data_IF_570398125211
#
_entry.id   IF_570398125211
#
_cell.length_a   1.000
_cell.length_b   1.000
_cell.length_c   1.000
_cell.angle_alpha   90.00
_cell.angle_beta   90.00
_cell.angle_gamma   90.00
#
_symmetry.space_group_name_H-M   'P 1'
#
loop_
_entity.id
_entity.type
_entity.pdbx_description
1 polymer ?
#
# COMPACT_ATOMS: atom_id res chain seq x y z
N UNK A 1 31.03 -4.05 32.07
CA UNK A 1 30.03 -3.08 32.15
C UNK A 1 29.78 -3.43 30.34
N UNK A 2 28.45 -4.32 30.29
CA UNK A 2 28.31 -5.41 29.40
C UNK A 2 27.16 -5.15 28.51
N UNK A 3 27.65 -4.79 27.26
CA UNK A 3 26.45 -5.14 26.33
C UNK A 3 25.51 -6.51 26.29
N UNK A 4 24.54 -6.43 26.75
CA UNK A 4 23.58 -7.42 26.32
C UNK A 4 22.05 -6.25 26.03
N UNK A 5 21.82 -6.03 25.04
CA UNK A 5 21.03 -5.25 24.87
C UNK A 5 20.20 -4.71 23.30
N UNK A 6 20.65 -5.49 22.69
CA UNK A 6 20.40 -5.50 20.94
C UNK A 6 19.45 -6.49 20.43
N UNK A 7 19.12 -7.21 21.06
CA UNK A 7 18.70 -8.40 20.38
C UNK A 7 16.96 -8.17 19.83
N UNK A 8 16.53 -7.27 19.93
CA UNK A 8 15.13 -6.59 19.35
C UNK A 8 15.08 -5.33 18.67
N UNK A 9 15.61 -4.53 18.81
CA UNK A 9 16.09 -3.32 17.97
C UNK A 9 16.60 -3.80 16.62
N UNK A 10 18.12 -4.81 16.71
CA UNK A 10 18.65 -5.02 15.87
C UNK A 10 17.99 -6.13 14.54
N UNK A 11 16.76 -6.60 15.20
CA UNK A 11 15.83 -7.66 14.78
C UNK A 11 14.75 -6.58 13.70
N UNK A 12 14.75 -5.23 14.25
CA UNK A 12 13.63 -4.47 13.71
C UNK A 12 14.34 -3.27 12.73
N UNK A 13 15.68 -3.02 13.00
CA UNK A 13 16.59 -1.94 11.70
C UNK A 13 17.69 -2.79 11.10
N UNK A 14 18.32 -3.84 11.22
CA UNK A 14 19.54 -4.51 10.78
C UNK A 14 19.69 -4.90 9.33
N UNK A 15 18.27 -5.39 9.01
CA UNK A 15 18.67 -6.58 7.66
C UNK A 15 18.10 -6.00 6.59
N UNK A 16 17.35 -4.64 6.20
CA UNK A 16 17.36 -4.07 5.21
C UNK A 16 17.85 -2.93 4.22
N UNK A 17 19.46 -2.66 4.71
CA UNK A 17 20.11 -1.95 3.71
C UNK A 17 21.28 -2.81 3.00
N UNK A 18 20.98 -3.28 2.04
CA UNK A 18 21.34 -4.36 0.98
C UNK A 18 21.13 -4.45 -0.54
N UNK A 19 20.81 -3.14 -0.86
CA UNK A 19 20.63 -2.47 -1.98
C UNK A 19 21.10 -0.49 -2.09
N UNK A 20 22.45 -1.13 -2.00
CA UNK A 20 23.63 -0.12 -2.89
C UNK A 20 24.30 -0.44 -3.34
N UNK A 21 23.95 -0.87 -4.91
CA UNK A 21 24.97 -0.86 -6.02
C UNK A 21 23.84 -0.74 -7.29
N UNK A 22 22.92 -0.11 -7.53
CA UNK A 22 22.71 0.65 -9.21
C UNK A 22 24.12 1.44 -9.65
N UNK A 23 24.83 0.87 -10.25
CA UNK A 23 25.93 1.43 -10.91
C UNK A 23 26.93 0.93 -12.00
N UNK A 24 26.24 0.81 -12.83
CA UNK A 24 27.54 0.69 -14.60
C UNK A 24 28.23 -1.08 -14.42
N UNK A 25 28.25 -1.81 -15.39
CA UNK A 25 29.75 -2.11 -16.26
C UNK A 25 30.70 -3.08 -15.90
N UNK A 26 30.66 -4.52 -16.02
CA UNK A 26 31.36 -5.19 -16.74
C UNK A 26 31.28 -6.45 -16.60
N UNK A 27 31.44 -7.57 -17.28
CA UNK A 27 31.17 -9.03 -16.98
C UNK A 27 32.68 -9.89 -16.83
N UNK A 28 32.67 -11.05 -16.46
CA UNK A 28 33.61 -11.70 -16.40
C UNK A 28 35.12 -12.53 -15.26
N UNK A 29 34.17 -13.32 -14.89
CA UNK A 29 35.25 -13.60 -13.58
C UNK A 29 34.74 -15.17 -12.76
N UNK A 30 34.98 -16.16 -13.67
CA UNK A 30 34.84 -17.62 -12.66
C UNK A 30 36.38 -17.82 -12.36
N UNK A 31 36.36 -18.41 -10.96
CA UNK A 31 36.90 -19.37 -10.54
C UNK A 31 36.19 -20.08 -8.84
N UNK A 32 36.69 -21.63 -9.01
CA UNK A 32 36.07 -22.60 -7.92
C UNK A 32 36.95 -22.67 -6.54
N UNK A 33 36.64 -22.47 -5.60
CA UNK A 33 37.18 -23.52 -4.86
C UNK A 33 36.48 -24.08 -4.13
N UNK A 34 36.32 -25.97 -4.43
CA UNK A 34 35.17 -26.35 -3.11
C UNK A 34 36.36 -26.47 -1.59
N UNK A 35 35.42 -27.03 -0.60
CA UNK A 35 36.18 -28.06 0.13
C UNK A 35 35.06 -28.46 1.38
N UNK A 36 35.24 -29.79 1.73
CA UNK A 36 34.04 -30.47 2.50
C UNK A 36 34.98 -30.80 4.17
N UNK A 37 33.54 -30.94 4.88
CA UNK A 37 33.69 -31.75 5.53
C UNK A 37 32.49 -32.04 6.70
N UNK A 38 31.69 -33.04 6.76
CA UNK A 38 30.90 -34.09 7.91
C UNK A 38 31.22 -33.44 9.29
N UNK A 39 29.74 -33.24 9.85
CA UNK A 39 29.62 -33.93 10.71
C UNK A 39 28.07 -34.23 11.43
N UNK A 40 27.37 -35.30 11.22
CA UNK A 40 26.04 -36.08 11.61
C UNK A 40 26.19 -35.84 13.09
N UNK A 41 25.21 -35.77 13.54
CA UNK A 41 24.40 -35.58 15.09
C UNK A 41 23.27 -36.13 15.04
N UNK A 42 22.23 -37.36 14.66
CA UNK A 42 21.10 -38.05 15.45
C UNK A 42 20.60 -36.96 16.55
N UNK A 43 19.39 -36.56 16.71
CA UNK A 43 18.90 -37.05 18.68
C UNK A 43 17.63 -36.91 17.98
N UNK A 44 16.69 -37.86 18.13
CA UNK A 44 15.56 -37.86 18.22
C UNK A 44 14.50 -37.11 19.36
N UNK A 45 13.43 -36.61 19.34
CA UNK A 45 12.32 -36.75 20.56
C UNK A 45 11.25 -36.22 19.76
N UNK A 46 11.01 -37.38 19.13
CA UNK A 46 9.59 -37.31 18.87
C UNK A 46 8.55 -38.07 19.62
N UNK A 47 8.11 -37.21 20.30
CA UNK A 47 6.21 -37.50 21.34
C UNK A 47 6.51 -36.14 22.66
N UNK A 48 5.73 -35.01 22.00
CA UNK A 48 4.62 -34.58 23.07
C UNK A 48 3.96 -33.39 22.05
N UNK A 49 3.80 -33.76 21.36
CA UNK A 49 3.05 -32.82 20.34
C UNK A 49 1.40 -32.46 20.30
N UNK A 50 1.01 -32.74 21.39
CA UNK A 50 -0.58 -33.01 21.76
C UNK A 50 -1.18 -32.09 22.95
N UNK A 51 -0.46 -31.14 23.56
CA UNK A 51 -1.10 -30.08 24.53
C UNK A 51 -0.69 -28.75 23.87
N UNK A 52 -0.23 -28.08 22.96
CA UNK A 52 0.32 -26.93 22.46
C UNK A 52 -0.77 -26.23 21.83
N UNK A 53 -2.20 -26.35 21.51
CA UNK A 53 -3.00 -25.63 20.60
C UNK A 53 -3.54 -24.95 20.89
N UNK A 54 -3.17 -23.73 22.33
CA UNK A 54 -3.62 -22.40 21.91
C UNK A 54 -2.62 -21.51 21.62
N UNK A 55 -3.26 -21.24 19.84
CA UNK A 55 -2.87 -20.24 19.13
C UNK A 55 -3.41 -18.91 19.52
N UNK A 56 -2.91 -17.93 20.32
CA UNK A 56 -3.98 -16.79 20.92
C UNK A 56 -2.85 -15.90 20.03
N UNK A 57 -2.37 -16.08 18.63
CA UNK A 57 -2.20 -15.15 17.89
C UNK A 57 -2.90 -13.47 17.62
N UNK A 58 -3.92 -13.63 17.12
CA UNK A 58 -4.87 -12.59 16.76
C UNK A 58 -5.67 -12.00 18.03
N UNK A 59 -6.04 -10.36 17.92
CA UNK A 59 -6.33 -9.67 19.02
C UNK A 59 -7.71 -9.21 18.96
N UNK A 60 -8.78 -9.32 19.41
CA UNK A 60 -9.92 -8.89 19.54
C UNK A 60 -10.14 -7.07 20.12
N UNK A 61 -11.54 -6.32 19.54
CA UNK A 61 -11.69 -5.39 20.24
C UNK A 61 -12.25 -5.81 21.62
N UNK A 62 -12.36 -6.70 22.36
CA UNK A 62 -12.82 -6.64 23.89
C UNK A 62 -11.28 -7.02 24.75
N UNK A 63 -10.11 -7.65 23.80
CA UNK A 63 -9.13 -7.54 24.83
C UNK A 63 -8.38 -6.34 24.60
N UNK A 64 -8.11 -5.42 23.85
CA UNK A 64 -7.93 -4.14 23.13
C UNK A 64 -8.29 -3.21 24.29
N UNK A 65 -9.64 -3.04 24.69
CA UNK A 65 -10.44 -2.40 25.27
C UNK A 65 -9.44 -2.49 27.03
N UNK A 66 -9.25 -4.66 27.16
CA UNK A 66 -9.14 -4.49 28.30
C UNK A 66 -7.23 -4.21 28.54
N UNK A 67 -7.25 -3.81 27.51
CA UNK A 67 -5.43 -3.21 27.42
C UNK A 67 -4.52 -3.62 27.07
N UNK A 68 -5.04 -4.79 26.39
CA UNK A 68 -3.80 -5.71 25.50
C UNK A 68 -3.42 -4.80 24.06
N UNK A 69 -2.64 -5.04 23.58
CA UNK A 69 -2.03 -4.49 22.44
C UNK A 69 -2.77 -4.56 21.12
N UNK A 70 -3.08 -3.55 20.19
CA UNK A 70 -3.80 -3.86 19.17
C UNK A 70 -3.18 -4.98 18.33
N UNK A 71 -1.90 -4.52 17.85
CA UNK A 71 -1.01 -5.86 17.10
C UNK A 71 -1.03 -6.94 18.25
N UNK A 72 -1.17 -6.90 19.18
CA UNK A 72 -0.87 -8.55 20.83
C UNK A 72 0.50 -8.34 20.48
N UNK A 73 1.18 -7.32 20.79
CA UNK A 73 3.06 -7.14 21.24
C UNK A 73 2.62 -7.24 22.97
N UNK A 74 3.82 -8.35 23.27
CA UNK A 74 3.18 -8.37 24.83
C UNK A 74 4.53 -7.67 25.36
N UNK A 75 4.19 -6.18 25.36
CA UNK A 75 4.57 -5.32 25.89
C UNK A 75 5.10 -5.47 27.65
N UNK A 76 4.60 -6.38 28.26
CA UNK A 76 4.84 -6.46 29.75
C UNK A 76 5.55 -7.72 29.96
N UNK A 77 5.95 -8.32 28.55
CA UNK A 77 7.15 -9.87 28.41
C UNK A 77 8.86 -9.11 28.09
N UNK A 78 8.29 -7.16 27.68
CA UNK A 78 9.83 -6.87 27.08
C UNK A 78 10.48 -6.06 27.82
N UNK A 79 11.45 -6.03 27.52
CA UNK A 79 12.35 -5.08 28.05
C UNK A 79 12.15 -3.90 28.44
N UNK A 80 11.17 -2.88 27.19
CA UNK A 80 11.32 -2.01 27.16
C UNK A 80 9.36 -1.81 27.14
N UNK A 81 8.91 -0.72 27.64
CA UNK A 81 7.27 0.07 27.19
C UNK A 81 7.19 0.22 25.69
N UNK A 82 5.86 0.52 25.59
CA UNK A 82 5.69 0.99 24.49
C UNK A 82 5.79 1.78 24.08
N UNK A 83 5.66 3.15 24.85
CA UNK A 83 6.23 4.40 25.36
C UNK A 83 8.07 5.01 24.62
N UNK A 84 8.51 3.91 24.99
CA UNK A 84 10.09 4.17 25.30
C UNK A 84 10.61 3.37 24.27
N UNK A 85 9.91 2.26 23.23
CA UNK A 85 10.09 2.38 21.73
C UNK A 85 9.56 3.17 20.96
N UNK A 86 8.43 3.76 21.12
CA UNK A 86 7.71 4.60 20.27
C UNK A 86 8.58 5.80 20.30
N UNK A 87 9.19 6.59 21.31
CA UNK A 87 9.99 7.13 21.24
C UNK A 87 12.02 7.19 20.86
N UNK A 88 11.86 6.26 20.70
CA UNK A 88 13.25 5.88 20.05
C UNK A 88 13.16 5.76 18.90
N UNK A 89 11.85 5.37 17.92
CA UNK A 89 11.49 4.67 16.63
C UNK A 89 11.43 5.97 16.12
N UNK A 90 10.48 7.26 16.87
CA UNK A 90 10.84 8.76 16.52
C UNK A 90 11.80 9.44 16.34
N UNK A 91 13.28 9.25 17.28
CA UNK A 91 14.04 9.85 17.45
C UNK A 91 15.03 8.95 15.95
N UNK A 92 15.49 7.66 15.62
CA UNK A 92 16.12 6.84 15.16
C UNK A 92 15.53 6.34 13.32
N UNK A 93 13.95 6.92 13.31
CA UNK A 93 13.81 6.77 11.88
C UNK A 93 14.48 7.87 11.12
N UNK A 94 15.19 7.47 9.94
CA UNK A 94 16.01 7.94 8.99
C UNK A 94 14.79 8.02 7.95
N UNK A 95 14.65 9.00 7.47
CA UNK A 95 14.11 9.32 6.12
C UNK A 95 14.79 9.43 4.84
N UNK A 96 14.33 8.71 3.93
CA UNK A 96 15.09 8.79 2.53
C UNK A 96 14.29 9.89 1.81
N UNK A 97 15.36 10.94 0.91
CA UNK A 97 15.09 11.85 0.58
C UNK A 97 15.91 11.77 -0.93
N UNK A 98 14.97 11.56 -2.15
CA UNK A 98 15.36 12.14 -3.85
C UNK A 98 16.16 13.70 -3.90
N UNK A 99 15.52 14.82 -3.36
CA UNK A 99 15.92 15.84 -3.50
C UNK A 99 15.72 16.49 -2.11
N UNK A 100 17.21 17.76 -2.19
CA UNK A 100 17.91 18.00 -1.07
C UNK A 100 17.04 19.30 -0.81
N UNK A 101 16.59 19.77 -0.34
CA UNK A 101 15.85 21.02 -0.33
C UNK A 101 15.27 21.33 1.89
N UNK A 102 15.50 22.28 1.91
CA UNK A 102 14.97 22.88 3.08
C UNK A 102 13.93 22.88 3.27
N UNK A 103 13.21 21.80 4.20
CA UNK A 103 12.24 21.87 4.47
C UNK A 103 11.44 22.26 5.98
N UNK A 104 12.18 23.22 6.21
CA UNK A 104 11.54 24.42 7.80
C UNK A 104 10.03 25.07 6.97
N UNK A 105 10.29 25.44 5.80
CA UNK A 105 9.20 25.94 5.14
C UNK A 105 7.71 25.75 5.10
N UNK A 106 7.93 24.03 4.70
CA UNK A 106 6.77 23.12 4.78
C UNK A 106 5.97 23.02 5.85
N UNK A 107 6.74 23.11 7.28
CA UNK A 107 6.04 22.68 8.36
C UNK A 107 5.32 24.27 8.32
N UNK A 108 5.18 25.27 7.88
CA UNK A 108 4.73 26.51 8.05
C UNK A 108 3.86 26.64 6.94
N UNK A 109 3.53 26.13 5.95
CA UNK A 109 1.81 26.00 5.35
C UNK A 109 1.78 24.24 5.79
N UNK A 110 1.85 24.10 6.69
CA UNK A 110 1.03 22.79 7.08
C UNK A 110 0.00 23.12 7.73
N UNK A 111 -1.27 22.45 8.25
CA UNK A 111 -2.46 22.71 8.85
C UNK A 111 -2.14 22.32 10.05
N UNK A 112 -2.25 22.61 11.13
CA UNK A 112 -2.80 21.99 12.58
C UNK A 112 -3.68 21.41 12.96
N UNK A 113 -3.32 19.92 12.42
CA UNK A 113 -4.68 19.41 12.63
C UNK A 113 -4.37 18.78 14.30
N UNK A 114 -5.50 18.94 14.91
CA UNK A 114 -6.43 18.03 16.43
C UNK A 114 -6.27 16.60 15.97
N UNK A 115 -5.38 15.48 16.28
CA UNK A 115 -5.69 14.61 15.88
C UNK A 115 -5.71 13.26 17.18
N UNK A 116 -7.32 14.09 17.82
CA UNK A 116 -7.55 13.53 19.26
C UNK A 116 -9.04 13.10 19.58
N UNK A 117 -9.58 12.67 17.93
CA UNK A 117 -11.02 12.35 17.51
C UNK A 117 -10.67 10.74 17.10
N UNK A 118 -12.00 10.38 17.32
CA UNK A 118 -11.91 8.62 17.02
C UNK A 118 -12.92 8.43 15.85
N UNK A 119 -12.80 8.06 14.72
CA UNK A 119 -13.69 7.94 13.32
C UNK A 119 -14.03 6.74 13.39
N UNK A 120 -12.82 5.91 13.28
CA UNK A 120 -12.56 4.51 13.06
C UNK A 120 -12.30 3.68 14.59
N UNK A 121 -12.99 3.11 15.25
CA UNK A 121 -12.90 2.06 16.25
C UNK A 121 -11.62 0.94 16.24
N UNK A 122 -10.76 0.25 16.84
CA UNK A 122 -9.91 -1.13 16.04
C UNK A 122 -11.38 -2.05 16.75
N UNK A 123 -11.55 -3.02 15.73
CA UNK A 123 -12.22 -4.24 15.95
C UNK A 123 -11.29 -5.32 15.76
N UNK A 124 -10.62 -5.60 15.35
CA UNK A 124 -10.13 -7.10 14.44
C UNK A 124 -8.51 -7.17 14.58
N UNK A 125 -7.75 -7.67 15.07
CA UNK A 125 -6.05 -7.90 14.51
C UNK A 125 -6.44 -9.45 14.13
N UNK A 126 -5.62 -10.01 13.13
CA UNK A 126 -5.89 -11.36 12.44
C UNK A 126 -3.70 -11.57 12.07
N UNK A 127 -3.26 -12.62 12.25
CA UNK A 127 -1.43 -12.93 12.36
C UNK A 127 -1.97 -14.11 10.95
N UNK A 128 -2.97 -14.70 11.31
CA UNK A 128 -3.18 -15.73 9.62
C UNK A 128 -2.72 -15.40 8.38
N UNK A 129 -3.18 -14.08 7.91
CA UNK A 129 -2.93 -13.42 7.03
C UNK A 129 -1.96 -12.12 7.40
N UNK A 130 -1.25 -12.01 6.38
CA UNK A 130 0.19 -10.45 6.62
C UNK A 130 0.96 -10.74 5.34
N UNK A 131 0.58 -9.21 4.88
CA UNK A 131 1.00 -8.79 3.49
C UNK A 131 2.82 -8.88 3.62
N UNK A 132 3.97 -8.92 2.83
CA UNK A 132 5.45 -8.95 2.79
C UNK A 132 5.38 -7.71 1.65
N UNK A 133 6.10 -7.07 2.45
CA UNK A 133 6.72 -5.72 0.86
C UNK A 133 8.00 -6.25 0.47
N UNK A 134 7.99 -5.99 -0.49
CA UNK A 134 9.60 -6.43 -1.30
C UNK A 134 10.31 -4.77 -1.55
N UNK A 135 9.54 -3.83 -1.71
CA UNK A 135 9.71 -2.47 -2.47
C UNK A 135 9.36 -1.94 -1.15
N UNK A 136 10.83 -0.68 -0.78
CA UNK A 136 10.37 -0.05 0.21
C UNK A 136 9.56 1.64 -0.08
N UNK A 137 9.23 1.81 -1.60
CA UNK A 137 8.24 2.62 -1.67
C UNK A 137 6.83 1.99 -2.27
N UNK A 138 6.69 0.67 -2.76
CA UNK A 138 5.35 0.48 -3.35
C UNK A 138 4.04 -0.08 -1.98
N UNK A 139 3.18 0.41 -1.87
CA UNK A 139 2.35 0.48 -0.93
C UNK A 139 0.67 0.17 -1.24
N UNK A 140 0.53 -0.79 -2.37
CA UNK A 140 -0.77 -0.58 -2.90
C UNK A 140 -0.84 -2.03 -2.63
N UNK A 141 -1.17 -3.09 -1.77
CA UNK A 141 -1.12 -4.30 -1.97
C UNK A 141 -2.31 -4.92 -1.29
N UNK A 142 -3.29 -3.94 -0.60
CA UNK A 142 -4.55 -4.44 0.18
C UNK A 142 -5.36 -3.61 -0.40
N UNK A 143 -6.77 -4.61 -0.90
CA UNK A 143 -7.92 -4.33 -1.01
C UNK A 143 -9.27 -4.65 -0.64
N UNK A 144 -10.27 -3.61 -0.16
CA UNK A 144 -11.21 -4.05 0.37
C UNK A 144 -12.53 -4.01 -0.32
N UNK A 145 -13.41 -5.22 -0.80
CA UNK A 145 -14.47 -4.96 -1.88
C UNK A 145 -15.76 -4.84 -1.47
N UNK A 146 -15.88 -5.48 -0.11
CA UNK A 146 -17.19 -5.55 0.90
C UNK A 146 -16.76 -4.55 2.11
N UNK A 147 -17.48 -4.36 3.11
CA UNK A 147 -17.13 -4.47 4.65
C UNK A 147 -16.18 -5.54 5.14
N UNK A 148 -16.53 -6.46 4.61
CA UNK A 148 -16.26 -7.95 5.21
C UNK A 148 -14.59 -8.58 4.20
N UNK A 149 -14.91 -8.17 2.80
CA UNK A 149 -14.10 -9.26 1.60
C UNK A 149 -12.99 -8.25 1.40
N UNK A 150 -11.66 -8.96 2.15
CA UNK A 150 -9.96 -8.06 1.86
C UNK A 150 -9.26 -9.02 1.32
N UNK A 151 -9.00 -8.37 -0.12
CA UNK A 151 -7.64 -8.93 -0.86
C UNK A 151 -6.55 -8.61 -0.40
N UNK A 152 -5.36 -9.18 0.08
CA UNK A 152 -3.89 -8.42 0.23
C UNK A 152 -3.01 -9.65 -0.39
N UNK A 153 -1.89 -9.09 -0.98
CA UNK A 153 -0.83 -9.73 -0.95
C UNK A 153 0.15 -10.45 0.07
N UNK A 154 -0.10 -11.73 -0.08
CA UNK A 154 1.33 -12.51 0.92
C UNK A 154 1.89 -13.28 -0.23
N UNK A 155 3.65 -13.15 0.32
CA UNK A 155 4.25 -13.85 -0.66
C UNK A 155 4.41 -13.67 -2.43
N UNK A 156 4.08 -14.73 -2.64
CA UNK A 156 4.09 -14.97 -4.46
C UNK A 156 2.10 -15.26 -4.61
N UNK A 157 1.53 -15.24 -3.76
CA UNK A 157 -0.19 -15.13 -3.27
C UNK A 157 -1.43 -14.19 -3.18
N UNK A 158 -2.02 -13.57 -3.88
CA UNK A 158 -2.88 -12.63 -3.43
C UNK A 158 -4.19 -13.60 -2.96
N UNK A 159 -4.14 -13.06 -1.32
CA UNK A 159 -5.74 -14.22 -0.44
C UNK A 159 -6.67 -13.11 -0.57
N UNK A 160 -7.75 -13.89 -0.50
CA UNK A 160 -9.22 -13.54 0.14
C UNK A 160 -8.88 -13.53 1.49
N UNK A 161 -9.62 -12.95 2.22
CA UNK A 161 -9.52 -12.89 3.76
C UNK A 161 -11.35 -12.46 3.52
N UNK A 162 -11.88 -13.19 4.06
CA UNK A 162 -13.49 -12.76 4.92
C UNK A 162 -13.61 -12.72 6.52
N UNK A 163 -13.35 -11.14 6.91
CA UNK A 163 -13.48 -11.13 7.97
C UNK A 163 -14.70 -11.82 8.55
N UNK A 164 -16.10 -11.84 8.16
CA UNK A 164 -16.91 -12.29 8.39
C UNK A 164 -16.85 -13.87 8.98
N UNK A 165 -16.38 -14.42 8.46
CA UNK A 165 -16.14 -16.05 8.14
C UNK A 165 -14.60 -16.14 8.85
N UNK A 166 -13.93 -15.03 9.22
CA UNK A 166 -12.36 -15.54 9.37
C UNK A 166 -11.58 -16.05 8.76
N UNK A 167 -11.90 -16.59 7.68
CA UNK A 167 -10.47 -17.07 6.37
C UNK A 167 -10.37 -16.97 5.29
N UNK A 168 -9.48 -17.51 5.43
CA UNK A 168 -8.72 -16.91 4.00
C UNK A 168 -8.61 -17.97 2.99
N UNK A 169 -8.74 -17.90 1.77
CA UNK A 169 -8.80 -18.14 0.30
C UNK A 169 -7.57 -17.92 -0.62
N UNK A 170 -6.86 -18.96 -0.88
CA UNK A 170 -5.51 -18.36 -2.00
C UNK A 170 -6.83 -17.91 -3.37
N UNK A 171 -6.51 -16.88 -3.92
CA UNK A 171 -7.18 -16.52 -5.01
C UNK A 171 -5.86 -16.47 -6.28
N UNK A 172 -5.22 -15.97 -6.52
CA UNK A 172 -4.08 -16.01 -7.72
C UNK A 172 -2.54 -16.45 -6.67
N UNK A 173 -1.55 -17.45 -7.62
CA UNK A 173 -0.67 -17.86 -7.11
C UNK A 173 0.40 -17.55 -8.07
N UNK A 174 1.06 -16.91 -8.12
CA UNK A 174 2.10 -16.29 -9.08
C UNK A 174 3.28 -16.79 -9.14
N UNK A 175 4.01 -18.13 -7.85
CA UNK A 175 5.26 -18.30 -7.94
C UNK A 175 5.52 -19.44 -9.28
N UNK A 176 4.16 -20.34 -9.31
CA UNK A 176 4.29 -21.32 -10.60
C UNK A 176 4.41 -20.30 -11.79
N UNK A 177 4.64 -21.36 -13.30
CA UNK A 177 4.34 -20.71 -14.27
C UNK A 177 2.64 -20.47 -14.57
N UNK A 178 2.24 -18.97 -15.06
CA UNK A 178 1.04 -19.01 -15.24
C UNK A 178 0.97 -18.70 -16.88
N UNK A 179 -0.15 -19.31 -16.92
CA UNK A 179 -0.73 -19.64 -18.58
C UNK A 179 -1.80 -18.82 -18.99
N UNK A 180 -1.96 -17.79 -19.70
CA UNK A 180 -3.41 -16.95 -19.81
C UNK A 180 -4.41 -18.01 -20.38
N UNK A 181 -5.85 -17.89 -20.32
CA UNK A 181 -6.52 -18.62 -21.06
C UNK A 181 -7.49 -18.35 -22.27
N UNK A 182 -7.66 -16.60 -22.24
CA UNK A 182 -8.09 -15.88 -23.25
C UNK A 182 -7.42 -15.90 -24.23
N UNK A 183 -7.84 -15.46 -25.47
CA UNK A 183 -7.30 -15.26 -26.82
C UNK A 183 -8.04 -14.47 -27.90
N UNK A 184 -8.14 -13.19 -27.72
CA UNK A 184 -8.80 -11.84 -28.86
C UNK A 184 -7.65 -11.17 -29.42
N UNK A 185 -8.02 -11.31 -30.54
CA UNK A 185 -7.14 -10.33 -31.57
C UNK A 185 -6.69 -9.06 -30.62
N UNK A 186 -5.31 -8.15 -31.10
CA UNK A 186 -5.31 -7.06 -30.47
C UNK A 186 -4.22 -7.37 -28.83
N UNK A 187 -4.76 -8.70 -28.17
CA UNK A 187 -4.08 -8.79 -27.26
C UNK A 187 -2.88 -9.58 -26.98
N UNK A 188 -1.78 -8.74 -26.80
CA UNK A 188 -0.37 -9.31 -26.39
C UNK A 188 -0.21 -9.82 -25.21
N UNK A 189 -0.79 -11.19 -24.90
CA UNK A 189 -0.34 -11.74 -23.92
C UNK A 189 0.77 -13.03 -24.18
N UNK A 190 1.58 -13.29 -22.76
CA UNK A 190 2.34 -14.27 -22.74
C UNK A 190 2.66 -15.06 -21.27
N UNK A 191 2.96 -16.05 -21.01
CA UNK A 191 3.25 -16.88 -19.91
C UNK A 191 4.55 -16.04 -19.08
N UNK A 192 3.71 -16.14 -17.69
CA UNK A 192 4.66 -15.50 -16.67
C UNK A 192 5.01 -16.59 -15.92
N UNK A 193 6.21 -16.22 -15.33
CA UNK A 193 6.63 -17.50 -14.77
C UNK A 193 7.71 -16.58 -13.02
N UNK A 194 6.95 -17.18 -11.81
CA UNK A 194 8.02 -16.75 -10.31
C UNK A 194 7.66 -15.05 -10.39
N UNK A 195 6.63 -14.44 -10.64
CA UNK A 195 6.11 -13.18 -10.44
C UNK A 195 6.15 -12.52 -9.04
N UNK A 196 6.91 -11.17 -8.93
CA UNK A 196 6.96 -10.68 -7.89
C UNK A 196 5.93 -10.05 -7.71
N UNK A 197 4.91 -9.50 -6.86
CA UNK A 197 3.71 -8.79 -7.02
C UNK A 197 4.18 -7.37 -6.76
N UNK A 198 4.33 -6.42 -7.02
CA UNK A 198 4.57 -4.67 -6.94
C UNK A 198 3.24 -3.86 -6.29
N UNK A 199 1.77 -4.26 -6.73
CA UNK A 199 0.27 -3.34 -6.93
C UNK A 199 -0.06 -4.56 -7.40
N UNK A 200 -1.30 -4.37 -6.88
CA UNK A 200 -2.46 -4.67 -7.15
C UNK A 200 -3.72 -3.59 -6.94
N UNK A 201 -5.08 -4.39 -7.81
CA UNK A 201 -6.21 -3.63 -7.66
C UNK A 201 -7.09 -4.77 -7.77
N UNK A 202 -8.28 -4.67 -6.87
CA UNK A 202 -9.60 -5.06 -7.15
C UNK A 202 -10.87 -4.62 -7.62
N UNK A 203 -11.58 -4.86 -8.19
CA UNK A 203 -12.47 -4.13 -8.83
C UNK A 203 -13.64 -4.49 -9.25
N UNK A 204 -14.65 -4.81 -9.03
CA UNK A 204 -16.23 -5.84 -8.98
C UNK A 204 -15.84 -7.21 -9.30
N UNK A 205 -15.47 -7.93 -10.40
CA UNK A 205 -14.91 -9.43 -10.37
C UNK A 205 -13.28 -9.35 -11.23
N UNK A 206 -13.05 -8.03 -10.76
CA UNK A 206 -11.31 -8.13 -11.80
C UNK A 206 -10.70 -8.11 -10.82
N UNK A 207 -9.75 -9.33 -10.35
CA UNK A 207 -8.43 -8.64 -9.87
C UNK A 207 -7.05 -8.63 -11.40
N UNK A 208 -6.37 -6.97 -11.01
CA UNK A 208 -5.14 -6.70 -11.30
C UNK A 208 -4.06 -7.24 -10.63
N UNK A 209 -3.24 -7.49 -10.99
CA UNK A 209 -1.77 -7.54 -10.50
C UNK A 209 -0.66 -6.97 -11.22
N UNK A 210 0.42 -6.19 -10.76
CA UNK A 210 1.81 -5.72 -11.04
C UNK A 210 2.56 -6.47 -10.61
N UNK A 211 3.84 -6.49 -11.52
CA UNK A 211 4.99 -7.20 -10.93
C UNK A 211 6.23 -6.25 -11.27
N UNK A 212 7.50 -6.69 -10.17
CA UNK A 212 8.52 -5.85 -10.32
C UNK A 212 9.28 -5.98 -11.84
N UNK A 213 9.00 -6.77 -12.63
CA UNK A 213 9.86 -6.85 -14.26
C UNK A 213 8.29 -6.08 -15.05
N UNK A 214 7.33 -5.23 -14.37
CA UNK A 214 6.56 -4.51 -15.49
C UNK A 214 5.71 -6.02 -16.24
N UNK A 215 5.20 -6.87 -15.26
CA UNK A 215 4.14 -7.79 -15.61
C UNK A 215 3.06 -7.09 -15.65
N UNK A 216 1.75 -7.94 -15.89
CA UNK A 216 0.54 -7.42 -15.86
C UNK A 216 0.06 -9.02 -16.02
N UNK A 217 -0.85 -9.07 -14.64
CA UNK A 217 -2.07 -10.28 -14.35
C UNK A 217 -3.09 -9.87 -14.16
N UNK A 218 -4.09 -10.31 -15.03
CA UNK A 218 -5.25 -10.04 -15.00
C UNK A 218 -6.07 -11.35 -14.56
N UNK A 219 -7.11 -11.02 -13.67
CA UNK A 219 -8.22 -12.66 -13.26
C UNK A 219 -9.27 -12.35 -12.74
N UNK A 220 -10.11 -13.04 -13.57
CA UNK A 220 -11.49 -12.77 -12.43
C UNK A 220 -12.01 -13.77 -11.64
N UNK A 221 -12.51 -12.94 -10.91
CA UNK A 221 -12.81 -13.95 -9.05
C UNK A 221 -14.04 -14.76 -9.23
N UNK A 222 -14.35 -14.97 -10.49
CA UNK A 222 -15.93 -15.89 -10.54
C UNK A 222 -14.94 -17.24 -11.52
N UNK A 223 -13.52 -17.33 -11.64
CA UNK A 223 -13.07 -18.08 -12.81
C UNK A 223 -11.87 -19.09 -11.66
N UNK A 224 -11.29 -19.98 -11.60
CA UNK A 224 -9.98 -20.53 -11.36
C UNK A 224 -9.10 -20.01 -12.12
N UNK A 225 -9.02 -19.94 -13.32
CA UNK A 225 -7.90 -19.39 -14.56
C UNK A 225 -7.25 -18.17 -14.15
N UNK A 226 -6.29 -17.95 -14.75
CA UNK A 226 -5.77 -16.28 -15.10
C UNK A 226 -6.29 -16.04 -16.64
N UNK A 227 -6.90 -14.92 -16.49
CA UNK A 227 -7.21 -14.69 -17.46
C UNK A 227 -6.85 -14.03 -18.93
N UNK A 228 -6.07 -13.33 -18.18
CA UNK A 228 -4.86 -12.64 -19.16
C UNK A 228 -2.96 -12.04 -18.42
N UNK A 229 -2.71 -12.54 -18.79
CA UNK A 229 -1.25 -11.47 -18.31
C UNK A 229 -0.27 -11.47 -19.69
N UNK A 230 1.15 -10.78 -19.44
CA UNK A 230 1.80 -10.19 -20.09
C UNK A 230 3.20 -9.41 -19.37
N UNK A 231 4.05 -8.75 -20.12
CA UNK A 231 5.23 -7.82 -19.60
C UNK A 231 4.62 -6.80 -20.33
N UNK A 232 4.69 -5.78 -19.67
CA UNK A 232 3.93 -4.44 -20.70
C UNK A 232 5.12 -3.88 -20.95
N UNK A 233 6.34 -4.15 -20.57
CA UNK A 233 7.72 -3.81 -21.31
C UNK A 233 8.88 -4.68 -21.34
N UNK A 234 9.90 -4.15 -22.36
CA UNK A 234 10.91 -5.19 -22.16
C UNK A 234 12.30 -4.60 -21.51
N UNK A 235 11.74 -3.61 -20.91
CA UNK A 235 13.01 -3.00 -19.84
C UNK A 235 13.00 -4.16 -18.67
N UNK A 236 14.74 -4.05 -18.13
CA UNK A 236 15.16 -4.74 -17.05
C UNK A 236 14.50 -4.30 -16.05
N UNK A 237 14.48 -2.87 -15.71
CA UNK A 237 14.02 -2.13 -14.82
C UNK A 237 12.66 -1.81 -14.60
N UNK A 238 12.20 -2.08 -15.16
CA UNK A 238 10.67 -1.12 -15.61
C UNK A 238 9.35 -1.70 -14.98
N UNK A 239 9.52 -1.80 -13.44
CA UNK A 239 8.21 -2.09 -12.37
C UNK A 239 7.08 -1.79 -12.63
N UNK A 240 6.34 -2.37 -12.41
CA UNK A 240 5.14 -2.26 -12.56
C UNK A 240 4.50 -1.22 -11.14
N UNK A 241 4.59 -0.01 -11.02
CA UNK A 241 4.53 0.63 -9.95
C UNK A 241 3.31 0.66 -9.10
N UNK A 242 2.05 0.92 -10.06
CA UNK A 242 0.61 1.18 -9.76
C UNK A 242 0.25 0.44 -11.19
N UNK A 243 -1.20 -0.43 -10.24
CA UNK A 243 -2.11 -0.54 -10.88
C UNK A 243 -3.60 0.09 -10.65
N UNK A 244 -4.60 0.73 -11.50
CA UNK A 244 -5.84 1.00 -10.84
C UNK A 244 -6.75 -0.05 -12.15
N UNK A 245 -8.47 0.66 -11.83
CA UNK A 245 -9.36 -0.15 -12.32
C UNK A 245 -10.25 1.15 -12.47
N UNK A 246 -10.89 1.47 -13.21
CA UNK A 246 -11.52 2.86 -13.48
C UNK A 246 -12.63 2.63 -14.60
N UNK A 247 -13.48 3.26 -14.21
CA UNK A 247 -15.01 3.63 -15.64
C UNK A 247 -14.53 4.50 -16.10
N UNK A 248 -14.62 4.44 -17.04
CA UNK A 248 -14.47 5.60 -18.38
C UNK A 248 -15.62 6.10 -18.69
N UNK A 249 -16.02 7.18 -19.01
CA UNK A 249 -17.56 7.97 -19.49
C UNK A 249 -18.46 7.27 -20.43
N UNK A 250 -17.43 6.38 -21.32
CA UNK A 250 -18.53 5.69 -21.77
C UNK A 250 -19.01 4.35 -21.54
N UNK A 251 -18.52 3.97 -20.00
CA UNK A 251 -19.49 3.04 -19.24
C UNK A 251 -18.41 1.99 -19.45
N UNK A 252 -17.19 1.96 -20.31
CA UNK A 252 -16.25 0.68 -20.38
C UNK A 252 -15.32 0.59 -19.16
N UNK A 253 -15.01 -0.46 -18.31
CA UNK A 253 -13.88 -0.90 -17.49
C UNK A 253 -12.57 -0.56 -18.09
N UNK A 254 -11.63 0.27 -17.79
CA UNK A 254 -9.82 0.26 -18.25
C UNK A 254 -9.34 -0.51 -16.65
N UNK A 255 -8.15 -0.80 -17.37
CA UNK A 255 -7.02 -1.20 -16.22
C UNK A 255 -5.96 -0.08 -17.14
N UNK A 256 -5.50 0.62 -15.79
CA UNK A 256 -3.88 1.43 -16.03
C UNK A 256 -3.14 0.87 -15.57
N UNK A 257 -1.92 1.12 -15.95
CA UNK A 257 -0.71 0.73 -15.19
C UNK A 257 0.12 2.17 -15.25
N UNK A 258 0.90 1.85 -14.77
CA UNK A 258 2.26 3.38 -14.23
C UNK A 258 3.62 2.41 -14.13
N UNK A 259 4.45 2.54 -14.71
CA UNK A 259 5.32 1.86 -15.02
C UNK A 259 6.68 2.49 -14.80
N UNK A 260 7.85 2.48 -14.50
CA UNK A 260 9.15 2.95 -13.98
C UNK A 260 9.97 2.94 -15.34
N UNK A 261 9.23 2.68 -16.62
CA UNK A 261 10.08 3.16 -17.90
C UNK A 261 9.00 4.31 -18.22
N UNK A 262 8.77 4.90 -17.18
CA UNK A 262 8.14 6.61 -17.80
C UNK A 262 7.17 6.47 -18.11
N UNK A 263 6.14 4.81 -18.26
CA UNK A 263 5.22 5.39 -19.20
C UNK A 263 3.91 4.85 -18.33
N UNK A 264 3.10 5.46 -18.67
CA UNK A 264 1.16 5.26 -18.18
C UNK A 264 0.40 4.65 -19.68
N UNK A 265 -0.03 3.11 -19.36
CA UNK A 265 -0.53 2.30 -20.40
C UNK A 265 -2.28 1.77 -19.98
N UNK A 266 -3.08 1.87 -20.86
CA UNK A 266 -4.32 1.72 -20.54
C UNK A 266 -4.42 0.85 -21.70
N UNK A 267 -5.63 -0.40 -21.23
CA UNK A 267 -5.44 -1.61 -21.11
C UNK A 267 -7.65 -1.36 -21.19
N UNK A 268 -8.19 -2.22 -22.29
CA UNK A 268 -9.94 -2.41 -22.07
C UNK A 268 -9.74 -3.59 -20.82
N UNK A 269 -10.75 -3.76 -20.10
CA UNK A 269 -10.72 -4.72 -19.11
C UNK A 269 -11.66 -5.62 -19.76
N UNK A 270 -12.33 -6.11 -20.83
CA UNK A 270 -12.87 -6.96 -21.04
C UNK A 270 -12.52 -7.69 -21.90
N UNK A 271 -11.65 -6.97 -22.72
CA UNK A 271 -10.89 -7.94 -24.02
C UNK A 271 -9.16 -7.68 -23.78
N UNK A 272 -8.86 -7.11 -22.72
CA UNK A 272 -7.00 -6.82 -22.56
C UNK A 272 -6.58 -6.44 -23.49
N UNK A 273 -7.04 -5.87 -24.74
CA UNK A 273 -6.37 -5.23 -25.52
C UNK A 273 -5.86 -3.57 -25.46
N UNK A 274 -4.73 -3.39 -25.98
CA UNK A 274 -4.08 -1.59 -25.22
C UNK A 274 -4.72 -0.82 -26.50
N UNK A 275 -4.62 0.27 -25.37
CA UNK A 275 -5.99 1.07 -25.82
C UNK A 275 -4.87 2.62 -26.10
N UNK A 276 -4.33 2.69 -25.22
CA UNK A 276 -3.46 3.69 -25.21
C UNK A 276 -1.95 3.82 -24.52
N UNK A 277 -1.04 4.57 -25.23
CA UNK A 277 0.47 4.49 -24.13
C UNK A 277 0.87 5.75 -23.64
N UNK A 278 0.71 6.34 -22.99
CA UNK A 278 1.49 7.66 -22.47
C UNK A 278 3.03 7.56 -22.15
N UNK A 279 3.99 8.49 -22.78
CA UNK A 279 5.20 8.35 -22.32
C UNK A 279 5.53 9.83 -21.51
N UNK A 280 6.26 10.24 -19.90
CA UNK A 280 6.58 11.26 -19.57
C UNK A 280 8.08 10.96 -19.92
N UNK A 281 8.85 12.43 -19.21
CA UNK A 281 9.95 12.48 -18.69
C UNK A 281 10.56 11.40 -17.44
N UNK A 282 9.77 11.02 -16.55
CA UNK A 282 10.45 10.20 -15.34
C UNK A 282 9.38 9.21 -15.37
N UNK A 283 10.12 8.53 -14.12
CA UNK A 283 9.61 6.83 -13.63
C UNK A 283 8.52 7.30 -13.19
N UNK A 284 6.77 6.73 -13.52
CA UNK A 284 5.49 6.40 -13.26
C UNK A 284 5.31 6.11 -12.09
N UNK A 285 5.11 6.34 -10.74
CA UNK A 285 4.89 6.06 -9.37
C UNK A 285 3.83 5.80 -9.26
N UNK A 286 2.81 6.73 -9.57
CA UNK A 286 1.18 6.51 -9.29
C UNK A 286 0.16 6.89 -10.24
N UNK A 287 -1.17 6.52 -10.30
CA UNK A 287 -1.76 7.93 -11.16
C UNK A 287 -3.16 7.49 -10.44
N UNK A 288 -4.19 8.25 -10.92
CA UNK A 288 -5.53 7.87 -10.72
C UNK A 288 -6.47 8.88 -11.74
N UNK A 289 -7.44 8.08 -11.99
CA UNK A 289 -8.52 9.00 -12.42
C UNK A 289 -9.63 9.21 -11.64
N UNK A 290 -9.62 10.29 -12.30
CA UNK A 290 -11.25 11.40 -11.73
C UNK A 290 -12.27 10.79 -11.42
N UNK A 291 -13.63 11.16 -10.83
CA UNK A 291 -14.63 10.15 -10.87
C UNK A 291 -15.38 10.48 -12.26
N UNK A 292 -15.19 11.34 -12.65
CA UNK A 292 -15.92 11.67 -14.15
C UNK A 292 -15.78 10.78 -15.37
N UNK A 293 -14.16 10.52 -15.23
CA UNK A 293 -13.31 9.71 -15.87
C UNK A 293 -12.30 10.52 -17.20
N UNK A 294 -12.68 11.89 -16.46
CA UNK A 294 -12.06 12.66 -17.60
C UNK A 294 -10.75 13.39 -17.71
N UNK A 295 -10.19 13.07 -15.91
CA UNK A 295 -9.13 13.85 -15.57
C UNK A 295 -8.01 12.64 -15.23
N UNK A 296 -6.87 12.88 -15.77
CA UNK A 296 -5.96 11.96 -15.13
C UNK A 296 -4.50 12.43 -14.05
N UNK A 297 -4.55 12.34 -13.03
CA UNK A 297 -3.12 12.44 -12.28
C UNK A 297 -2.37 11.64 -12.33
N UNK A 298 -1.15 12.10 -12.69
CA UNK A 298 0.19 11.41 -12.86
C UNK A 298 1.48 12.00 -12.26
N UNK A 299 1.58 10.75 -11.16
CA UNK A 299 2.49 11.36 -10.23
C UNK A 299 3.97 10.00 -10.30
N UNK A 300 5.28 10.59 -10.03
CA UNK A 300 6.68 9.93 -9.86
C UNK A 300 7.74 10.50 -9.78
N UNK A 301 8.89 10.14 -10.07
CA UNK A 301 9.83 10.80 -9.99
C UNK A 301 10.04 12.53 -10.42
N UNK A 302 9.17 13.23 -10.17
CA UNK A 302 9.27 14.66 -10.07
C UNK A 302 8.14 15.49 -9.00
N UNK A 303 8.66 16.53 -8.75
CA UNK A 303 7.85 17.10 -7.88
C UNK A 303 6.43 17.11 -8.13
N UNK A 304 6.64 17.73 -9.22
CA UNK A 304 5.03 18.28 -10.11
C UNK A 304 4.29 16.78 -10.11
N UNK A 305 2.80 17.14 -9.97
CA UNK A 305 1.57 16.65 -10.53
C UNK A 305 1.62 16.87 -11.39
N UNK A 306 0.91 15.75 -12.71
CA UNK A 306 0.65 16.38 -13.99
C UNK A 306 -0.74 15.90 -14.19
N UNK A 307 -1.22 16.92 -14.75
CA UNK A 307 -3.28 16.51 -14.65
C UNK A 307 -2.88 16.29 -16.32
N UNK A 308 -3.60 15.35 -16.75
CA UNK A 308 -4.11 14.98 -17.71
C UNK A 308 -5.22 14.77 -18.32
N UNK A 309 -5.96 15.22 -19.42
CA UNK A 309 -6.86 14.29 -20.25
C UNK A 309 -6.75 12.95 -20.09
N UNK A 310 -7.88 12.16 -19.72
CA UNK A 310 -7.75 10.85 -19.47
C UNK A 310 -7.56 10.26 -20.67
N UNK A 311 -8.38 10.38 -21.38
CA UNK A 311 -8.25 9.62 -22.82
C UNK A 311 -7.18 10.07 -23.63
N UNK A 312 -6.76 11.50 -24.33
CA UNK A 312 -5.66 11.41 -24.89
C UNK A 312 -4.51 11.54 -24.52
N UNK A 313 -4.13 11.29 -23.17
CA UNK A 313 -2.70 11.80 -22.22
C UNK A 313 -2.39 13.32 -22.41
N UNK A 314 -3.44 14.15 -23.06
CA UNK A 314 -2.76 15.25 -22.99
C UNK A 314 -2.88 16.46 -21.87
N UNK A 315 -1.61 16.86 -21.34
CA UNK A 315 -1.27 17.40 -20.62
C UNK A 315 -2.67 19.00 -21.01
N UNK A 316 -3.36 18.89 -19.50
CA UNK A 316 -4.16 20.32 -18.94
C UNK A 316 -3.60 21.55 -18.03
N UNK A 317 -2.90 20.61 -16.45
CA UNK A 317 -2.40 21.76 -15.78
C UNK A 317 -1.28 20.79 -15.32
N UNK A 318 -0.60 21.50 -14.24
CA UNK A 318 0.52 21.17 -13.45
C UNK A 318 -0.01 21.19 -11.98
N UNK A 319 0.10 20.92 -10.88
CA UNK A 319 0.01 20.80 -9.68
C UNK A 319 1.60 20.60 -8.95
N UNK A 320 2.19 22.19 -8.46
CA UNK A 320 2.99 22.54 -8.24
C UNK A 320 3.34 23.13 -6.15
N UNK A 321 4.05 21.93 -5.79
CA UNK A 321 4.84 22.73 -4.46
C UNK A 321 4.87 21.94 -3.29
N UNK A 322 5.34 20.81 -4.03
CA UNK A 322 6.20 19.40 -3.46
C UNK A 322 7.78 19.61 -3.79
N UNK A 323 8.09 19.37 -2.69
CA UNK A 323 9.26 19.36 -2.74
C UNK A 323 10.34 17.98 -3.17
N UNK A 324 9.74 16.73 -3.70
CA UNK A 324 10.06 15.91 -3.55
C UNK A 324 9.17 14.85 -4.46
N UNK A 325 9.68 13.27 -4.53
CA UNK A 325 8.97 12.51 -5.87
C UNK A 325 7.96 12.26 -5.23
N UNK A 326 6.30 12.23 -5.63
CA UNK A 326 5.30 11.80 -5.15
C UNK A 326 4.67 10.14 -5.60
N UNK A 327 4.00 9.61 -4.72
CA UNK A 327 4.06 8.35 -4.51
C UNK A 327 2.69 7.32 -4.78
N UNK A 328 1.43 8.62 -4.42
CA UNK A 328 0.48 8.00 -4.37
C UNK A 328 -0.80 9.58 -4.37
N UNK A 329 -2.05 9.27 -5.05
CA UNK A 329 -2.61 10.24 -5.30
C UNK A 329 -4.27 9.12 -5.18
N UNK A 330 -5.11 10.65 -4.16
CA UNK A 330 -6.77 10.26 -4.23
C UNK A 330 -7.24 11.03 -5.05
N UNK A 331 -8.74 10.93 -5.70
CA UNK A 331 -9.09 11.94 -6.13
C UNK A 331 -10.70 11.42 -4.79
N UNK A 332 -10.77 13.19 -4.39
CA UNK A 332 -12.53 13.09 -3.44
C UNK A 332 -13.45 12.36 -4.13
N UNK A 333 -14.68 11.88 -3.83
CA UNK A 333 -15.56 11.47 -5.09
C UNK A 333 -16.39 12.17 -5.07
N UNK A 334 -16.43 13.45 -4.99
CA UNK A 334 -17.00 14.92 -5.48
C UNK A 334 -16.77 15.60 -6.79
N UNK A 335 -14.56 15.01 -7.09
CA UNK A 335 -14.36 15.08 -8.37
C UNK A 335 -13.78 16.28 -8.19
N UNK A 336 -13.70 17.23 -7.10
CA UNK A 336 -13.20 18.71 -7.20
C UNK A 336 -11.87 18.88 -6.58
N UNK A 337 -11.82 17.90 -5.76
CA UNK A 337 -10.21 17.74 -4.98
C UNK A 337 -9.41 16.47 -5.48
N UNK A 338 -8.15 16.84 -5.57
CA UNK A 338 -6.95 15.40 -5.45
C UNK A 338 -6.57 15.94 -4.20
N UNK A 339 -5.69 14.92 -3.79
CA UNK A 339 -5.06 14.38 -3.05
C UNK A 339 -3.56 13.70 -3.53
N UNK A 340 -2.19 14.57 -2.98
CA UNK A 340 -1.19 13.63 -3.42
C UNK A 340 0.03 13.51 -1.94
N UNK A 341 0.45 12.26 -1.83
CA UNK A 341 1.59 11.69 -0.91
C UNK A 341 2.83 11.91 -1.68
N UNK A 342 3.50 12.50 -0.88
CA UNK A 342 5.14 12.79 -1.34
C UNK A 342 6.17 12.27 -0.24
N UNK A 343 7.25 12.18 -0.73
CA UNK A 343 8.91 11.98 0.11
C UNK A 343 9.35 13.16 0.87
N UNK A 344 8.69 14.11 0.79
CA UNK A 344 8.56 15.44 1.73
C UNK A 344 7.67 15.80 3.06
N UNK A 345 7.01 14.36 3.12
CA UNK A 345 6.54 13.86 4.49
C UNK A 345 5.02 14.90 4.24
N UNK A 346 4.77 15.25 3.22
CA UNK A 346 3.52 16.07 3.50
C UNK A 346 2.50 15.08 2.32
N UNK A 347 1.34 15.52 2.41
CA UNK A 347 -0.02 15.13 1.93
C UNK A 347 -0.61 16.34 1.27
N UNK A 348 -0.77 17.07 0.14
CA UNK A 348 -1.25 18.23 -0.02
C UNK A 348 -2.45 18.16 -1.07
N UNK A 349 -3.45 18.92 -0.72
CA UNK A 349 -4.95 18.75 -1.10
C UNK A 349 -4.65 20.17 -2.72
N UNK A 350 -5.89 19.43 -3.26
CA UNK A 350 -5.47 20.32 -4.51
C UNK A 350 -7.31 20.88 -4.84
N UNK A 351 -8.04 22.12 -5.46
CA UNK A 351 -8.99 22.33 -5.62
C UNK A 351 -8.37 22.05 -7.33
N UNK A 352 -9.00 21.37 -8.11
CA UNK A 352 -8.57 21.08 -9.83
C UNK A 352 -9.77 21.82 -10.70
N UNK A 353 -10.15 22.60 -10.23
CA UNK A 353 -10.81 24.10 -10.60
C UNK A 353 -9.66 24.99 -10.67
N UNK A 354 -8.87 25.32 -9.80
CA UNK A 354 -7.51 26.34 -9.14
C UNK A 354 -6.37 25.46 -8.85
N UNK A 355 -5.68 25.45 -9.97
CA UNK A 355 -4.65 24.34 -9.82
C UNK A 355 -3.40 25.05 -9.10
N UNK A 356 -3.62 26.97 -9.19
CA UNK A 356 -2.11 27.12 -8.60
C UNK A 356 -1.50 27.37 -7.35
N UNK A 357 -2.17 26.33 -6.30
CA UNK A 357 -2.35 26.57 -5.37
C UNK A 357 -2.37 25.36 -4.44
N UNK A 358 -2.20 24.80 -3.50
CA UNK A 358 -2.91 23.44 -2.53
C UNK A 358 -3.83 24.39 -1.34
N UNK A 359 -4.71 24.15 -1.49
CA UNK A 359 -6.03 24.44 -0.49
C UNK A 359 -5.67 23.55 0.94
N UNK A 360 -4.66 22.44 1.05
CA UNK A 360 -4.27 22.63 2.57
C UNK A 360 -3.14 21.47 2.55
N UNK A 361 -2.30 21.45 3.08
CA UNK A 361 -1.06 20.85 3.42
C UNK A 361 -1.43 19.99 4.74
N UNK A 362 -1.15 19.05 4.97
CA UNK A 362 -0.97 17.53 6.45
C UNK A 362 -0.05 17.04 6.25
N UNK A 363 0.67 17.09 6.93
CA UNK A 363 2.10 16.28 7.42
C UNK A 363 1.61 15.07 7.93
N UNK A 364 2.75 14.08 7.63
CA UNK A 364 2.69 12.72 8.22
C UNK A 364 3.62 13.10 9.61
N UNK A 365 4.15 12.05 10.44
CA UNK A 365 4.31 12.31 11.89
C UNK A 365 5.50 11.46 11.67
N UNK A 366 6.37 10.89 11.07
CA UNK A 366 7.91 10.37 11.03
C UNK A 366 8.29 10.01 9.70
N UNK A 367 7.50 9.78 8.43
CA UNK A 367 8.36 10.25 7.14
C UNK A 367 7.56 10.08 5.85
N UNK A 368 7.67 10.18 4.81
CA UNK A 368 6.33 10.01 3.66
C UNK A 368 4.98 9.90 3.20
N UNK A 369 4.48 10.25 2.84
CA UNK A 369 3.31 9.86 2.23
C UNK A 369 3.76 8.09 1.12
N UNK A 370 2.85 7.66 1.72
CA UNK A 370 2.73 5.83 0.49
C UNK A 370 1.25 5.67 0.23
N UNK A 371 0.43 6.00 0.83
CA UNK A 371 -0.94 5.25 0.65
C UNK A 371 -2.38 7.19 0.92
N UNK A 372 -2.90 7.30 -0.21
CA UNK A 372 -4.04 8.37 0.03
C UNK A 372 -5.09 7.42 -0.60
N UNK A 373 -6.02 7.66 0.62
CA UNK A 373 -7.50 7.21 -0.12
C UNK A 373 -8.50 7.88 0.63
N UNK A 374 -9.53 7.99 -0.26
CA UNK A 374 -10.94 8.77 0.34
C UNK A 374 -11.89 7.63 0.92
N UNK A 375 -13.11 7.54 1.61
CA UNK A 375 -14.02 7.17 2.07
C UNK A 375 -15.32 7.52 1.15
N UNK A 376 -15.73 6.30 0.39
CA UNK A 376 -16.76 6.42 -0.98
C UNK A 376 -17.85 7.91 -0.28
N UNK A 377 -17.99 7.93 0.82
CA UNK A 377 -19.02 8.77 0.69
C UNK A 377 -17.87 10.04 1.04
N UNK A 378 -16.44 10.75 0.99
CA UNK A 378 -16.23 11.85 0.87
C UNK A 378 -15.69 12.39 2.18
N UNK A 379 -16.49 11.48 3.25
CA UNK A 379 -16.50 11.76 4.77
C UNK A 379 -14.66 12.23 5.68
N UNK A 380 -14.30 11.09 4.95
CA UNK A 380 -13.36 11.25 5.39
C UNK A 380 -12.09 10.74 4.22
N UNK A 381 -10.62 10.99 4.81
CA UNK A 381 -9.56 10.94 4.35
C UNK A 381 -8.50 9.94 5.20
N UNK A 382 -8.20 9.04 4.69
CA UNK A 382 -6.86 7.86 5.19
C UNK A 382 -5.70 8.11 4.15
N UNK A 383 -4.73 8.82 5.54
CA UNK A 383 -3.58 8.40 4.71
C UNK A 383 -2.71 7.80 5.56
N UNK A 384 -1.28 6.97 4.51
CA UNK A 384 -0.47 6.31 5.18
C UNK A 384 1.25 6.60 5.15
N UNK A 385 1.95 6.64 6.06
CA UNK A 385 3.36 6.57 6.41
C UNK A 385 4.29 4.94 5.82
N UNK A 386 5.05 5.51 5.74
CA UNK A 386 5.66 3.45 5.34
C UNK A 386 5.68 2.59 6.49
N UNK A 387 5.95 3.26 7.35
CA UNK A 387 5.70 2.67 8.62
C UNK A 387 4.76 3.27 9.69
N UNK A 388 4.28 2.24 10.33
CA UNK A 388 3.60 2.91 12.21
C UNK A 388 2.78 4.00 12.11
N UNK A 389 2.74 4.73 10.98
CA UNK A 389 1.41 5.87 11.34
C UNK A 389 0.14 5.68 10.51
N UNK A 390 -1.24 5.89 10.28
CA UNK A 390 -2.31 5.78 10.03
C UNK A 390 -2.42 6.80 10.46
N UNK A 391 -2.93 8.12 9.21
CA UNK A 391 -3.70 9.08 9.91
C UNK A 391 -5.52 9.41 9.02
N UNK A 392 -6.18 9.49 9.57
CA UNK A 392 -8.06 9.34 9.34
C UNK A 392 -8.24 11.35 9.26
N UNK A 393 -8.03 11.85 8.17
CA UNK A 393 -8.82 13.42 8.36
C UNK A 393 -10.30 13.29 8.22
N UNK A 394 -11.18 14.28 8.94
CA UNK A 394 -12.02 14.73 8.62
C UNK A 394 -11.85 15.84 7.39
N UNK A 395 -12.55 15.79 6.30
CA UNK A 395 -12.96 16.57 5.47
C UNK A 395 -13.97 17.53 5.22
N UNK A 396 -14.95 17.37 5.97
CA UNK A 396 -15.43 18.52 6.45
C UNK A 396 -15.21 19.39 7.14
N UNK A 397 -14.29 19.18 7.95
CA UNK A 397 -13.81 20.26 8.83
C UNK A 397 -12.48 21.20 8.34
N UNK A 398 -12.71 20.67 6.79
CA UNK A 398 -11.31 21.31 6.40
C UNK A 398 -9.51 20.29 6.65
N UNK A 399 -10.05 19.37 6.96
CA UNK A 399 -8.62 18.90 7.01
C UNK A 399 -8.07 19.17 8.60
N UNK A 400 -8.81 19.41 9.37
CA UNK A 400 -8.26 20.40 11.10
C UNK A 400 -8.68 19.45 11.79
N UNK A 401 -9.55 18.53 11.81
CA UNK A 401 -9.78 16.94 12.44
C UNK A 401 -9.28 16.08 12.52
N UNK A 402 -8.74 15.26 13.23
CA UNK A 402 -7.75 13.91 12.41
C UNK A 402 -7.84 12.43 13.82
N UNK A 403 -7.57 11.61 13.50
CA UNK A 403 -7.28 10.62 14.29
C UNK A 403 -6.09 10.22 13.77
N UNK A 404 -5.00 9.69 14.62
CA UNK A 404 -3.85 9.00 14.68
C UNK A 404 -4.12 7.45 15.17
N UNK A 405 -3.77 6.32 13.95
CA UNK A 405 -3.52 5.57 14.25
C UNK A 405 -1.75 4.58 14.47
N UNK A 406 -1.57 4.73 15.95
CA UNK A 406 -0.06 4.46 16.37
C UNK A 406 -0.23 2.86 16.65
N UNK A 407 1.03 2.20 15.44
CA UNK A 407 1.34 0.80 15.41
C UNK A 407 2.59 0.51 14.96
N UNK A 408 3.06 -0.19 15.01
CA UNK A 408 4.63 -0.46 14.70
C UNK A 408 4.69 -1.93 13.50
N UNK A 409 5.51 -1.74 13.06
CA UNK A 409 5.94 -2.44 11.50
C UNK A 409 5.42 -0.88 10.06
N UNK A 410 6.12 -1.70 9.30
CA UNK A 410 5.99 -1.18 7.67
C UNK A 410 4.70 -1.43 7.30
N UNK A 411 3.96 -0.71 6.30
CA UNK A 411 2.24 -0.71 6.72
C UNK A 411 2.11 -0.57 4.61
N UNK A 412 2.12 -2.34 4.22
CA UNK A 412 1.30 -2.60 3.20
C UNK A 412 0.57 -1.88 2.42
N UNK A 413 -0.57 -1.69 2.67
CA UNK A 413 -1.38 -0.52 2.19
C UNK A 413 -2.29 -0.33 3.56
N UNK A 414 -3.52 0.54 2.61
CA UNK A 414 -4.92 1.05 3.91
C UNK A 414 -5.81 0.94 2.84
N UNK A 415 -7.15 0.48 3.21
CA UNK A 415 -8.39 0.34 2.31
C UNK A 415 -9.45 0.74 3.50
N UNK A 416 -10.69 1.42 2.67
CA UNK A 416 -11.82 1.43 3.12
C UNK A 416 -12.54 0.84 2.83
N UNK A 417 -14.03 -0.08 3.33
CA UNK A 417 -14.60 -0.84 2.60
C UNK A 417 -15.59 0.18 1.28
N UNK A 418 -15.98 -0.31 0.34
CA UNK A 418 -17.13 0.76 -0.84
C UNK A 418 -18.63 1.56 0.08
N UNK A 419 -18.59 0.46 1.45
CA UNK A 419 -19.80 1.45 1.81
C UNK A 419 -19.33 2.23 3.18
N UNK A 420 -17.96 2.19 3.06
CA UNK A 420 -16.93 3.53 4.41
C UNK A 420 -16.98 2.89 5.63
N UNK A 421 -17.79 1.57 6.21
CA UNK A 421 -17.90 1.11 7.18
C UNK A 421 -16.70 0.47 8.02
N UNK A 422 -15.62 -0.02 7.22
CA UNK A 422 -14.41 -0.53 7.64
C UNK A 422 -13.21 0.18 7.12
N UNK A 423 -12.28 0.08 7.77
CA UNK A 423 -10.93 0.37 7.54
C UNK A 423 -10.26 -1.04 7.65
N UNK A 424 -9.55 -1.35 6.81
CA UNK A 424 -8.80 -2.04 7.07
C UNK A 424 -6.52 -1.72 6.67
N UNK A 425 -5.84 -2.25 7.27
CA UNK A 425 -4.56 -1.62 7.32
C UNK A 425 -3.81 -3.17 7.83
N UNK A 426 -3.05 -3.19 6.79
CA UNK A 426 -2.17 -3.89 6.22
C UNK A 426 -0.25 -3.80 6.88
N UNK A 427 -0.20 -4.79 7.69
CA UNK A 427 0.69 -4.29 8.64
C UNK A 427 2.15 -5.63 7.94
N UNK A 428 3.12 -4.73 7.52
CA UNK A 428 4.41 -6.07 7.06
C UNK A 428 5.42 -5.75 8.24
N UNK A 429 5.47 -7.26 8.82
CA UNK A 429 6.63 -6.67 10.12
C UNK A 429 6.56 -8.58 10.18
N UNK A 430 8.02 -9.23 10.56
CA UNK A 430 8.82 -10.60 10.33
C UNK A 430 8.04 -11.02 11.40
N UNK A 431 7.91 -10.44 12.62
CA UNK A 431 7.09 -11.12 13.79
C UNK A 431 5.33 -11.01 14.11
N UNK A 432 5.05 -9.33 13.81
CA UNK A 432 3.72 -8.89 14.23
C UNK A 432 3.10 -8.40 12.63
N UNK A 433 3.41 -8.76 11.92
CA UNK A 433 2.80 -9.09 10.30
C UNK A 433 1.30 -9.27 10.30
N UNK A 434 0.18 -8.20 10.11
CA UNK A 434 -0.98 -8.84 10.45
C UNK A 434 -1.68 -7.94 9.51
N UNK A 435 -3.44 -8.36 9.66
CA UNK A 435 -4.39 -7.15 9.24
C UNK A 435 -5.14 -6.85 10.38
N UNK A 436 -5.41 -5.26 10.19
CA UNK A 436 -6.11 -4.87 11.37
C UNK A 436 -7.19 -4.48 10.04
N UNK A 437 -8.13 -4.02 11.79
CA UNK A 437 -10.07 -4.05 10.80
C UNK A 437 -10.28 -3.13 12.02
N UNK A 438 -10.59 -1.70 11.38
CA UNK A 438 -11.50 -0.88 12.27
C UNK A 438 -12.49 -0.71 11.42
N UNK A 439 -13.33 -0.23 12.55
CA UNK A 439 -15.25 0.09 12.26
C UNK A 439 -15.33 1.05 11.93
N UNK A 440 -16.08 1.77 11.49
CA UNK A 440 -16.53 3.52 11.59
C UNK A 440 -17.25 4.06 13.01
N UNK A 441 -16.99 4.43 13.52
CA UNK A 441 -17.98 5.13 14.38
C UNK A 441 -19.20 5.90 14.16
N UNK A 442 -20.10 5.56 14.88
CA UNK A 442 -21.38 6.21 14.32
C UNK A 442 -22.03 7.03 15.60
N UNK A 443 -21.29 8.12 15.84
CA UNK A 443 -22.33 9.04 16.69
C UNK A 443 -23.86 8.96 16.74
N UNK A 444 -24.55 7.59 16.67
CA UNK A 444 -25.87 8.03 17.19
C UNK A 444 -26.12 8.77 18.44
N UNK A 445 -26.23 10.41 18.18
CA UNK A 445 -26.77 11.02 18.64
C UNK A 445 -28.38 11.23 19.15
N UNK A 446 -29.00 10.44 18.81
CA UNK A 446 -30.66 9.90 19.00
C UNK A 446 -30.78 8.94 19.71
N UNK A 447 -29.73 7.84 20.25
CA UNK A 447 -29.77 6.97 21.30
C UNK A 447 -29.18 7.39 22.71
N UNK A 448 -27.85 8.51 22.51
CA UNK A 448 -27.32 8.75 23.52
C UNK A 448 -28.20 9.80 24.71
N UNK A 449 -29.20 10.41 23.80
CA UNK A 449 -30.28 11.49 24.11
C UNK A 449 -31.53 10.66 24.64
N UNK A 450 -31.51 9.57 24.77
CA UNK A 450 -32.50 8.70 25.89
C UNK A 450 -32.09 8.30 26.85
N UNK A 451 -31.07 8.50 27.19
CA UNK A 451 -30.45 7.95 28.54
C UNK A 451 -30.47 9.19 29.75
#
# INVERSE_FOLDING_TARGET
MDNLGNDFLDYLVDDYYDVANFDDDDPFGDEETQRSSDVESLDSDFEDDLEMSKSRTDTSALEARNGKDIQGIPWERLHFTRDNCRETRLKQYKNYENLSRPRENLKKECLEAEMRNTFYDFQFNTRLVKSKIVHFQLRNLLWATTKHDVYLMQNYSVVHWSSLLRRSKEVLNVARPIVPTLKHPGMTSQSLSRVQISTMAVKDNLIVAGGFQGELICKFLNHPEVAFCTKVTANENAITNAVDIYNNPDGATRIMTANNDAKVRIYDAENFASLSCFSFDWSVNSTSVSPDGKLLAVLGDSPDCLITDANSGRAIGCLQGHLDYSFTSAWHPNGHILATGNQDTTCRLWDVRKMSESTAVVKGRIGAIRSVKFTSDGRFMGMAEPADFVHIFDTQSGYLEGQEIDLFGEIAGISFSPDAESLFVGVSDRTYGSLLEFNRRRDNRYLDSMI
#
